data_IF_409713476023
#
_entry.id   IF_409713476023
#
_cell.length_a   1.000
_cell.length_b   1.000
_cell.length_c   1.000
_cell.angle_alpha   90.00
_cell.angle_beta   90.00
_cell.angle_gamma   90.00
#
_symmetry.space_group_name_H-M   'P 1'
#
loop_
_entity.id
_entity.type
_entity.pdbx_description
1 polymer ?
#
# COMPACT_ATOMS: atom_id res chain seq x y z
N UNK A 1 -9.99 -14.88 -12.03
CA UNK A 1 -10.12 -14.81 -10.61
C UNK A 1 -9.07 -14.63 -10.11
N UNK A 2 -9.32 -14.25 -8.60
CA UNK A 2 -8.03 -13.37 -7.52
C UNK A 2 -7.78 -14.48 -6.35
N UNK A 3 -8.04 -15.71 -6.01
CA UNK A 3 -7.66 -16.55 -4.99
C UNK A 3 -6.93 -17.16 -5.40
N UNK A 4 -5.53 -17.81 -4.76
CA UNK A 4 -4.55 -19.09 -4.93
C UNK A 4 -4.69 -19.64 -3.23
N UNK A 5 -4.71 -20.68 -3.70
CA UNK A 5 -4.13 -21.76 -2.56
C UNK A 5 -2.70 -22.56 -2.73
N UNK A 6 -2.27 -21.79 -1.44
CA UNK A 6 -0.83 -22.64 -0.70
C UNK A 6 -1.08 -23.49 -0.04
N UNK A 7 -0.48 -24.49 -0.39
CA UNK A 7 -0.18 -25.85 -0.09
C UNK A 7 0.73 -26.49 0.75
N UNK A 8 0.98 -27.18 1.46
CA UNK A 8 1.95 -28.07 2.34
C UNK A 8 2.92 -26.79 3.04
N UNK A 9 2.01 -26.69 3.71
CA UNK A 9 2.86 -24.78 4.33
C UNK A 9 3.87 -25.60 5.58
N UNK A 10 4.68 -25.38 6.17
CA UNK A 10 5.51 -25.72 7.22
C UNK A 10 4.86 -25.85 8.65
N UNK A 11 5.06 -26.41 9.63
CA UNK A 11 4.61 -26.60 10.82
C UNK A 11 5.34 -24.99 11.07
N UNK A 12 4.24 -24.57 12.13
CA UNK A 12 4.54 -22.73 12.68
C UNK A 12 4.61 -21.93 11.66
N UNK A 13 4.42 -21.80 10.32
CA UNK A 13 4.13 -20.59 9.42
C UNK A 13 3.57 -19.70 10.17
N UNK A 14 3.45 -18.55 9.84
CA UNK A 14 2.87 -17.32 10.09
C UNK A 14 2.45 -16.66 9.26
N UNK A 15 1.39 -15.67 9.61
CA UNK A 15 0.59 -15.20 8.23
C UNK A 15 1.35 -14.51 7.62
N UNK A 16 2.51 -13.74 8.73
CA UNK A 16 3.72 -12.43 8.85
C UNK A 16 4.52 -13.33 7.57
N UNK A 17 5.32 -14.67 7.71
CA UNK A 17 6.40 -15.80 6.71
C UNK A 17 5.53 -15.64 5.23
N UNK A 18 4.31 -15.40 5.15
CA UNK A 18 3.39 -15.75 4.04
C UNK A 18 3.68 -14.53 3.15
N UNK A 19 3.43 -13.51 3.86
CA UNK A 19 3.39 -12.02 3.03
C UNK A 19 4.56 -11.53 2.75
N UNK A 20 5.65 -12.07 3.60
CA UNK A 20 7.45 -11.63 3.60
C UNK A 20 7.78 -11.90 2.01
N UNK A 21 6.91 -13.17 1.47
CA UNK A 21 7.54 -13.83 0.30
C UNK A 21 6.54 -13.35 -1.08
N UNK A 22 5.37 -12.81 -0.68
CA UNK A 22 4.49 -13.11 -1.58
C UNK A 22 4.63 -11.04 -2.03
N UNK A 23 4.54 -11.15 -3.61
CA UNK A 23 5.30 -9.79 -4.24
C UNK A 23 4.15 -10.23 -5.37
N UNK A 24 4.58 -8.45 -6.43
CA UNK A 24 3.99 -8.50 -7.11
C UNK A 24 1.98 -8.21 -7.39
N UNK A 25 1.71 -8.22 -6.32
CA UNK A 25 0.55 -7.51 -6.17
C UNK A 25 -0.51 -7.13 -4.83
N UNK A 26 -1.29 -5.82 -4.44
CA UNK A 26 -1.52 -5.52 -3.35
C UNK A 26 -2.82 -6.73 -3.23
N UNK A 27 -2.65 -6.93 -1.48
CA UNK A 27 -3.54 -8.17 -1.07
C UNK A 27 -4.60 -7.81 -0.51
N UNK A 28 -5.81 -8.59 -0.66
CA UNK A 28 -7.38 -8.53 -0.15
C UNK A 28 -7.21 -8.97 1.50
N UNK A 29 -6.41 -10.26 1.30
CA UNK A 29 -6.91 -11.55 2.47
C UNK A 29 -5.74 -12.71 2.42
N UNK A 30 -5.45 -12.52 3.58
CA UNK A 30 -4.08 -14.03 3.76
C UNK A 30 -5.37 -14.77 4.84
N UNK A 31 -5.56 -15.95 4.83
CA UNK A 31 -6.51 -16.83 5.25
C UNK A 31 -5.20 -18.15 5.28
N UNK A 32 -4.88 -18.09 6.76
CA UNK A 32 -3.63 -19.14 7.08
C UNK A 32 -4.75 -20.27 7.95
N UNK A 33 -4.74 -21.67 7.48
CA UNK A 33 -5.17 -23.06 8.05
C UNK A 33 -4.23 -23.61 8.59
N UNK A 34 -3.71 -23.46 9.61
CA UNK A 34 -2.77 -24.26 10.25
C UNK A 34 -3.03 -26.06 10.37
N UNK A 35 -4.33 -26.02 10.58
CA UNK A 35 -4.65 -27.61 10.91
C UNK A 35 -4.53 -28.62 9.31
N UNK A 36 -4.60 -27.89 8.16
CA UNK A 36 -3.96 -28.05 6.65
C UNK A 36 -3.40 -27.85 6.28
N UNK A 37 -2.28 -27.31 7.00
CA UNK A 37 -1.23 -27.17 6.20
C UNK A 37 -1.43 -26.05 4.99
N UNK A 38 -2.63 -25.31 4.62
CA UNK A 38 -2.79 -24.42 3.37
C UNK A 38 -2.86 -23.38 4.09
N UNK A 39 -2.92 -22.00 3.10
CA UNK A 39 -3.18 -20.96 3.38
C UNK A 39 -3.95 -20.28 1.73
N UNK A 40 -5.14 -19.54 1.85
CA UNK A 40 -5.45 -18.88 0.49
C UNK A 40 -5.09 -17.36 0.93
N UNK A 41 -4.48 -16.91 -0.50
CA UNK A 41 -4.02 -15.51 -0.35
C UNK A 41 -5.16 -14.68 -1.60
N UNK A 42 -5.86 -13.86 -1.59
CA UNK A 42 -6.59 -13.02 -2.46
C UNK A 42 -5.94 -12.02 -3.00
N UNK A 43 -5.95 -11.47 -3.73
CA UNK A 43 -5.17 -10.39 -4.55
C UNK A 43 -6.68 -9.41 -4.76
N UNK A 44 -6.70 -8.27 -4.82
CA UNK A 44 -7.04 -7.15 -5.11
C UNK A 44 -7.59 -6.86 -6.30
N UNK A 45 -6.44 -7.06 -7.72
CA UNK A 45 -6.62 -7.23 -8.54
C UNK A 45 -6.37 -8.93 -9.46
N UNK A 46 -7.45 -9.40 -10.18
CA UNK A 46 -6.88 -10.65 -10.76
C UNK A 46 -6.13 -11.02 -11.45
N UNK A 47 -5.51 -9.84 -12.36
CA UNK A 47 -4.26 -9.98 -13.05
C UNK A 47 -3.20 -9.80 -12.39
N UNK A 48 -2.75 -9.54 -10.96
CA UNK A 48 -1.59 -10.21 -10.22
C UNK A 48 -1.51 -11.32 -9.67
N UNK A 49 -2.86 -11.95 -9.59
CA UNK A 49 -3.08 -13.49 -9.08
C UNK A 49 -2.63 -14.24 -10.28
N UNK A 50 -2.74 -14.13 -11.74
CA UNK A 50 -2.93 -14.27 -12.42
C UNK A 50 -1.41 -14.18 -12.35
N UNK A 51 -0.80 -13.56 -12.58
CA UNK A 51 0.88 -13.21 -12.92
C UNK A 51 1.85 -13.62 -11.63
N UNK A 52 1.34 -14.08 -10.44
CA UNK A 52 1.40 -14.33 -8.99
C UNK A 52 2.06 -15.76 -9.45
N UNK A 53 0.88 -16.71 -10.17
CA UNK A 53 0.65 -18.16 -10.24
C UNK A 53 1.59 -18.70 -11.04
N UNK A 54 1.52 -17.79 -12.15
CA UNK A 54 2.58 -18.03 -13.21
C UNK A 54 4.39 -18.17 -12.74
N UNK A 55 4.40 -16.68 -11.65
CA UNK A 55 6.16 -17.01 -11.63
C UNK A 55 5.83 -17.56 -10.27
N UNK A 56 5.06 -18.37 -9.71
CA UNK A 56 5.50 -19.50 -8.58
C UNK A 56 5.49 -20.85 -9.20
N UNK A 57 4.85 -20.97 -10.96
CA UNK A 57 5.19 -22.28 -11.33
C UNK A 57 6.58 -22.29 -11.86
N UNK A 58 6.82 -20.90 -12.70
CA UNK A 58 8.41 -21.08 -13.48
C UNK A 58 9.51 -21.15 -12.15
N UNK A 59 9.63 -20.58 -11.41
CA UNK A 59 10.66 -20.09 -10.20
C UNK A 59 10.23 -20.74 -9.10
N UNK A 60 9.30 -20.91 -8.87
CA UNK A 60 8.87 -21.91 -7.54
C UNK A 60 8.84 -20.61 -6.62
N UNK A 61 7.72 -20.90 -5.38
CA UNK A 61 7.51 -20.35 -4.15
C UNK A 61 8.20 -20.92 -3.14
N UNK A 62 8.89 -20.20 -2.19
CA UNK A 62 9.97 -20.78 -0.98
C UNK A 62 8.93 -20.20 0.03
N UNK A 63 8.37 -20.59 1.38
CA UNK A 63 8.13 -20.05 2.07
C UNK A 63 9.03 -20.69 3.64
N UNK A 64 9.65 -20.35 4.69
CA UNK A 64 10.55 -20.81 5.14
C UNK A 64 11.75 -21.89 4.92
N UNK A 65 12.17 -21.84 3.47
CA UNK A 65 13.35 -22.58 2.47
C UNK A 65 12.51 -23.84 2.20
N UNK A 66 11.09 -24.32 2.88
CA UNK A 66 10.61 -24.86 1.41
C UNK A 66 9.41 -24.85 0.94
N UNK A 67 9.63 -25.90 -0.20
CA UNK A 67 9.02 -25.93 -1.55
C UNK A 67 7.32 -25.61 -1.34
N UNK A 68 6.52 -24.95 -1.88
CA UNK A 68 5.07 -24.23 -1.83
C UNK A 68 4.67 -24.59 -2.94
N UNK A 69 3.88 -25.62 -3.11
CA UNK A 69 2.85 -25.65 -4.23
C UNK A 69 1.37 -24.35 -4.23
N UNK A 70 1.62 -24.17 -5.38
CA UNK A 70 0.20 -22.84 -5.38
C UNK A 70 -0.43 -23.39 -7.01
N UNK A 71 -1.93 -23.23 -6.23
CA UNK A 71 -2.52 -23.66 -7.49
C UNK A 71 -3.71 -22.35 -7.15
N UNK A 72 -5.03 -22.26 -8.07
CA UNK A 72 -6.30 -21.74 -7.78
C UNK A 72 -6.92 -22.13 -7.35
N UNK A 73 -7.28 -21.18 -6.53
CA UNK A 73 -8.63 -21.32 -5.02
C UNK A 73 -9.71 -21.98 -5.88
N UNK A 74 -10.63 -22.90 -5.13
CA UNK A 74 -11.53 -23.68 -5.56
C UNK A 74 -13.09 -22.42 -5.07
N UNK A 75 -12.74 -22.18 -4.41
CA UNK A 75 -13.85 -21.07 -3.85
C UNK A 75 -12.73 -19.39 -4.04
N UNK A 76 -13.24 -19.20 -5.08
CA UNK A 76 -13.08 -17.41 -5.48
C UNK A 76 -13.57 -16.24 -4.20
N UNK A 77 -12.97 -15.25 -3.72
CA UNK A 77 -12.97 -14.49 -3.17
C UNK A 77 -14.13 -13.54 -3.87
N UNK A 78 -15.46 -13.51 -3.66
CA UNK A 78 -15.84 -12.11 -3.64
C UNK A 78 -16.17 -11.03 -3.02
N UNK A 79 -15.57 -10.13 -3.45
CA UNK A 79 -15.35 -8.20 -3.41
C UNK A 79 -16.29 -8.24 -2.85
N UNK A 80 -16.83 -7.61 -1.59
CA UNK A 80 -18.00 -6.83 -1.11
C UNK A 80 -17.88 -5.16 -2.09
N UNK A 81 -18.89 -5.08 -2.20
CA UNK A 81 -18.57 -3.39 -2.96
C UNK A 81 -18.45 -2.48 -2.32
N UNK A 82 -18.77 -2.11 -1.00
CA UNK A 82 -18.25 -1.12 0.44
C UNK A 82 -17.05 -1.69 0.02
N UNK A 83 -16.19 -2.77 0.72
CA UNK A 83 -14.27 -3.07 0.54
C UNK A 83 -14.19 -1.89 -0.83
N UNK A 84 -14.75 -2.38 -1.86
CA UNK A 84 -14.19 -2.09 -3.40
C UNK A 84 -14.37 -0.76 -3.20
N UNK A 85 -15.32 0.49 -2.79
CA UNK A 85 -14.99 1.66 -2.29
C UNK A 85 -13.91 2.12 -1.74
N UNK A 86 -13.44 1.62 -0.75
CA UNK A 86 -12.66 1.68 0.34
C UNK A 86 -11.56 1.74 -0.43
N UNK A 87 -11.07 0.51 -1.14
CA UNK A 87 -9.79 0.47 -1.34
C UNK A 87 -9.62 1.57 -2.75
N UNK A 88 -10.56 1.56 -3.48
CA UNK A 88 -10.61 3.23 -4.69
C UNK A 88 -10.00 4.22 -4.03
N UNK A 89 -10.36 4.70 -2.69
CA UNK A 89 -9.77 5.79 -1.75
C UNK A 89 -8.76 5.23 -0.79
N UNK A 90 -7.78 4.45 -1.32
CA UNK A 90 -6.66 4.04 -0.62
C UNK A 90 -6.43 3.24 0.26
N UNK A 91 -7.76 2.60 0.81
CA UNK A 91 -7.75 1.38 1.21
C UNK A 91 -6.88 0.79 1.34
N UNK A 92 -5.85 0.05 2.03
CA UNK A 92 -4.94 -1.19 2.11
C UNK A 92 -4.90 -2.34 3.54
N UNK A 93 -4.37 -3.12 3.29
CA UNK A 93 -3.91 -4.25 4.67
C UNK A 93 -3.16 -3.37 5.87
N UNK A 94 -2.78 -2.90 5.85
CA UNK A 94 -1.59 -1.73 5.99
C UNK A 94 -2.25 -0.37 6.65
N UNK A 95 -1.79 0.18 8.02
CA UNK A 95 -1.94 1.36 8.26
C UNK A 95 -0.96 2.43 9.08
N UNK A 96 -1.12 3.48 9.42
CA UNK A 96 -0.40 4.04 9.93
C UNK A 96 -1.39 5.01 10.91
N UNK A 97 -0.34 4.61 12.55
CA UNK A 97 -1.07 6.00 13.57
C UNK A 97 0.64 6.91 13.24
N UNK A 98 0.22 8.15 12.88
CA UNK A 98 0.86 9.28 13.48
C UNK A 98 0.76 10.49 14.80
N UNK A 99 1.87 11.15 15.32
CA UNK A 99 1.52 11.87 16.75
C UNK A 99 0.84 10.81 17.49
N UNK A 100 1.48 9.29 17.66
CA UNK A 100 1.22 8.87 18.53
C UNK A 100 1.15 8.99 19.63
N UNK A 101 0.34 8.33 21.24
CA UNK A 101 1.23 8.60 22.51
C UNK A 101 2.38 7.81 22.68
N UNK A 102 3.40 8.37 23.57
CA UNK A 102 4.46 7.73 23.87
C UNK A 102 4.56 6.65 24.81
N UNK A 103 3.43 6.41 25.10
CA UNK A 103 2.99 5.08 26.11
C UNK A 103 2.11 4.06 25.64
N UNK A 104 1.73 4.49 23.78
CA UNK A 104 1.28 3.61 23.17
C UNK A 104 2.20 2.16 23.01
N UNK A 105 2.03 0.94 22.91
CA UNK A 105 3.12 -0.20 22.66
C UNK A 105 2.29 -1.49 21.94
N UNK A 106 3.10 -2.09 21.43
CA UNK A 106 2.78 -3.09 20.70
C UNK A 106 1.61 -4.36 21.37
N UNK A 107 1.86 -4.44 22.54
CA UNK A 107 1.07 -5.19 23.39
C UNK A 107 -0.44 -5.06 23.67
N UNK A 108 -0.70 -3.28 23.68
CA UNK A 108 -1.93 -2.45 23.96
C UNK A 108 -2.29 -2.95 22.54
N UNK A 109 -2.00 -2.55 21.30
CA UNK A 109 -2.13 -2.09 20.19
C UNK A 109 -3.40 -3.53 19.72
N UNK A 110 -2.54 -4.85 19.89
CA UNK A 110 -2.40 -5.89 19.69
C UNK A 110 -4.26 -6.19 20.49
N UNK A 111 -3.54 -6.18 22.08
CA UNK A 111 -4.95 -5.93 23.28
C UNK A 111 -6.25 -5.55 22.80
N UNK A 112 -6.06 -4.05 21.97
CA UNK A 112 -7.18 -3.17 21.67
C UNK A 112 -8.05 -4.03 20.20
N UNK A 113 -7.20 -4.66 19.62
CA UNK A 113 -7.65 -5.68 18.29
C UNK A 113 -8.03 -7.05 18.63
N UNK A 114 -7.64 -7.54 19.79
CA UNK A 114 -7.95 -8.88 20.13
C UNK A 114 -9.62 -9.44 19.76
N UNK A 115 -10.43 -8.53 19.67
CA UNK A 115 -11.73 -8.50 20.17
C UNK A 115 -12.45 -8.94 18.60
N UNK A 116 -11.99 -8.03 17.32
CA UNK A 116 -12.39 -8.27 16.07
C UNK A 116 -11.69 -9.86 15.65
N UNK A 117 -12.74 -10.09 15.66
CA UNK A 117 -12.93 -11.66 14.71
C UNK A 117 -12.06 -11.59 13.70
N UNK A 118 -11.44 -13.28 13.56
CA UNK A 118 -10.24 -13.08 12.60
C UNK A 118 -9.28 -11.99 12.21
N UNK A 119 -9.04 -11.07 13.16
CA UNK A 119 -8.38 -10.19 12.54
C UNK A 119 -6.66 -10.21 13.02
N UNK A 120 -6.14 -10.26 12.32
CA UNK A 120 -4.10 -10.70 12.79
C UNK A 120 -3.50 -9.64 12.47
N UNK A 121 -2.85 -9.11 13.40
CA UNK A 121 -1.64 -8.23 13.29
C UNK A 121 -0.55 -8.94 13.01
N UNK A 122 -0.05 -8.61 11.59
CA UNK A 122 0.88 -9.08 11.65
C UNK A 122 2.57 -8.88 12.16
N UNK A 123 2.60 -7.68 11.63
CA UNK A 123 3.49 -6.71 12.41
C UNK A 123 3.29 -5.06 13.26
N UNK A 124 3.97 -4.85 14.06
CA UNK A 124 3.63 -3.37 14.51
C UNK A 124 5.09 -3.04 14.47
N UNK A 125 5.46 -1.85 13.75
CA UNK A 125 6.73 -1.27 13.31
C UNK A 125 6.34 0.17 14.19
N UNK A 126 7.63 0.56 15.05
CA UNK A 126 7.46 2.20 15.28
C UNK A 126 8.91 2.71 14.95
N UNK A 127 8.64 3.71 14.35
CA UNK A 127 9.54 4.95 13.88
C UNK A 127 9.16 6.08 14.27
N UNK A 128 10.17 6.84 14.98
CA UNK A 128 10.15 8.10 15.41
C UNK A 128 8.73 8.37 15.84
N UNK A 129 7.70 9.10 15.75
CA UNK A 129 6.31 9.62 15.88
C UNK A 129 5.51 8.73 15.28
N UNK A 130 5.95 7.59 14.63
CA UNK A 130 4.82 6.91 14.06
C UNK A 130 4.73 5.17 14.24
N UNK A 131 3.74 4.69 14.27
CA UNK A 131 3.38 3.23 14.43
C UNK A 131 3.31 2.63 13.05
N UNK A 132 3.65 1.64 12.53
CA UNK A 132 3.09 1.26 11.60
C UNK A 132 2.49 -0.24 11.70
N UNK A 133 1.29 -0.47 11.09
CA UNK A 133 0.48 -1.40 11.42
C UNK A 133 0.09 -2.09 10.37
N UNK A 134 0.59 -4.07 10.11
CA UNK A 134 0.41 -4.26 8.85
C UNK A 134 -0.63 -5.76 9.53
N UNK A 135 -2.03 -5.61 9.06
CA UNK A 135 -2.82 -6.65 8.99
C UNK A 135 -3.39 -8.00 8.12
N UNK A 136 -4.02 -9.03 8.51
CA UNK A 136 -4.18 -10.36 7.21
C UNK A 136 -4.92 -9.81 6.42
N UNK A 137 -6.17 -8.65 6.43
CA UNK A 137 -7.14 -8.79 5.44
C UNK A 137 -7.14 -6.84 5.30
N UNK A 138 -7.97 -6.33 3.93
CA UNK A 138 -8.08 -5.11 4.01
C UNK A 138 -9.43 -4.55 4.79
N UNK A 139 -10.46 -5.71 4.79
CA UNK A 139 -11.40 -5.59 5.60
C UNK A 139 -11.59 -5.47 6.93
N UNK A 140 -10.62 -6.54 8.06
CA UNK A 140 -10.10 -6.13 8.88
C UNK A 140 -9.33 -5.34 9.14
N UNK A 141 -8.47 -4.25 8.49
CA UNK A 141 -8.01 -3.34 8.31
C UNK A 141 -8.63 -1.97 8.49
N UNK A 142 -9.93 -2.09 7.37
CA UNK A 142 -11.00 -1.19 7.90
C UNK A 142 -11.92 -1.54 9.23
N UNK A 143 -11.80 -2.89 9.70
CA UNK A 143 -12.68 -2.44 11.09
C UNK A 143 -11.47 -2.18 12.12
N UNK A 144 -10.04 -2.75 12.14
CA UNK A 144 -9.14 -2.09 13.04
C UNK A 144 -9.25 -0.24 13.34
N UNK A 145 -9.24 -0.18 12.15
CA UNK A 145 -8.60 1.47 11.87
C UNK A 145 -9.75 2.06 12.90
N UNK A 146 -11.40 2.06 12.33
CA UNK A 146 -12.83 2.57 12.83
C UNK A 146 -12.80 2.13 14.35
N UNK A 147 -12.19 1.19 14.98
CA UNK A 147 -12.41 0.92 16.10
C UNK A 147 -11.37 1.24 16.96
N UNK A 148 -10.16 1.71 16.63
CA UNK A 148 -9.09 2.36 17.10
C UNK A 148 -9.20 3.77 17.56
N UNK A 149 -10.43 4.30 16.18
CA UNK A 149 -10.83 5.60 16.27
C UNK A 149 -11.75 6.33 17.41
N UNK A 150 -12.81 5.49 17.81
CA UNK A 150 -13.30 5.53 18.36
C UNK A 150 -12.83 4.88 20.28
N UNK A 151 -11.73 4.94 20.20
CA UNK A 151 -10.69 4.85 21.64
C UNK A 151 -10.15 5.95 22.06
N UNK A 152 -10.50 6.51 23.31
CA UNK A 152 -9.68 7.59 23.74
C UNK A 152 -7.67 7.59 23.84
N UNK A 153 -7.42 6.72 23.97
CA UNK A 153 -5.50 5.80 23.74
C UNK A 153 -5.70 6.81 22.44
N UNK A 154 -5.77 7.02 21.49
CA UNK A 154 -5.76 6.89 19.92
C UNK A 154 -6.34 8.31 19.98
N UNK A 155 -6.75 8.95 20.67
CA UNK A 155 -7.33 10.60 20.86
C UNK A 155 -6.51 11.53 20.52
N UNK A 156 -6.12 12.17 19.15
CA UNK A 156 -5.43 13.26 18.93
C UNK A 156 -4.56 12.46 17.75
N UNK A 157 -4.19 11.08 18.23
CA UNK A 157 -3.72 10.55 16.67
C UNK A 157 -3.91 10.74 15.32
N UNK A 158 -3.55 10.81 14.38
CA UNK A 158 -3.98 10.48 12.71
C UNK A 158 -3.74 8.85 12.67
N UNK A 159 -4.69 8.38 12.37
CA UNK A 159 -5.05 6.76 11.31
C UNK A 159 -4.89 7.26 9.98
N UNK A 160 -3.66 7.05 9.01
CA UNK A 160 -3.81 7.33 7.98
C UNK A 160 -3.63 5.55 7.55
N UNK A 161 -3.80 4.76 5.59
CA UNK A 161 -3.44 4.35 4.95
C UNK A 161 -2.48 3.96 4.55
N UNK A 162 -1.51 2.93 4.77
CA UNK A 162 0.02 2.94 4.41
C UNK A 162 0.19 1.70 3.66
N UNK A 163 1.02 2.24 2.14
CA UNK A 163 1.55 1.10 1.18
C UNK A 163 1.67 0.02 1.63
N UNK A 164 1.27 -1.25 1.31
CA UNK A 164 1.29 -2.95 0.94
C UNK A 164 2.49 -2.80 0.59
N UNK A 165 3.26 -3.65 0.99
CA UNK A 165 4.80 -4.25 1.13
C UNK A 165 4.20 -5.43 -0.16
N UNK A 166 3.86 -5.83 -0.67
CA UNK A 166 3.17 -6.95 -0.94
C UNK A 166 2.80 -6.53 -2.87
N UNK A 167 2.27 -5.06 -2.92
CA UNK A 167 2.24 -4.20 -4.23
C UNK A 167 3.28 -4.26 -4.58
N UNK A 168 4.39 -4.07 -3.67
CA UNK A 168 5.76 -3.66 -5.11
C UNK A 168 5.69 -4.71 -5.82
N UNK A 169 7.17 -4.56 -6.65
CA UNK A 169 7.20 -5.52 -7.95
C UNK A 169 7.76 -6.66 -7.21
N UNK A 170 7.97 -7.55 -8.32
CA UNK A 170 8.60 -8.94 -7.28
C UNK A 170 9.95 -8.58 -7.15
N UNK A 171 10.76 -9.38 -6.08
CA UNK A 171 12.51 -9.11 -6.18
C UNK A 171 12.39 -9.88 -7.25
N UNK A 172 13.11 -9.20 -8.14
CA UNK A 172 13.33 -10.05 -9.28
C UNK A 172 14.98 -10.58 -8.36
N UNK A 173 14.78 -12.03 -8.68
CA UNK A 173 16.10 -13.26 -8.17
C UNK A 173 16.55 -12.93 -9.71
N UNK A 174 18.10 -12.40 -9.43
CA UNK A 174 19.09 -11.90 -9.90
C UNK A 174 19.18 -12.01 -10.92
N UNK A 175 18.29 -11.89 -12.16
CA UNK A 175 19.02 -12.01 -13.66
C UNK A 175 20.55 -11.42 -13.59
N UNK A 176 20.83 -12.92 -13.78
CA UNK A 176 22.76 -12.08 -14.06
C UNK A 176 22.84 -11.24 -15.20
N UNK A 177 23.45 -9.97 -14.35
CA UNK A 177 23.45 -8.56 -15.50
C UNK A 177 24.04 -9.07 -15.95
N UNK A 178 24.73 -9.28 -16.84
CA UNK A 178 25.90 -9.13 -18.32
C UNK A 178 26.59 -7.73 -17.97
N UNK A 179 27.68 -8.14 -17.41
CA UNK A 179 28.38 -6.42 -16.98
C UNK A 179 28.10 -5.37 -17.62
N UNK A 180 27.63 -4.39 -17.02
CA UNK A 180 27.85 -3.18 -17.71
C UNK A 180 29.39 -3.43 -16.63
N UNK A 181 30.21 -2.99 -17.54
CA UNK A 181 31.72 -2.30 -17.44
C UNK A 181 31.41 -0.78 -16.71
N UNK A 182 32.24 -0.80 -16.24
CA UNK A 182 32.45 0.87 -15.80
C UNK A 182 33.15 1.44 -16.89
N UNK A 183 32.38 2.74 -17.23
CA UNK A 183 33.19 3.46 -18.10
C UNK A 183 33.99 4.30 -17.51
N UNK A 184 35.43 4.22 -17.64
CA UNK A 184 36.60 4.75 -17.08
C UNK A 184 36.57 6.35 -17.60
N UNK A 185 36.55 7.14 -16.82
CA UNK A 185 36.68 8.67 -16.73
C UNK A 185 37.89 8.64 -16.62
N UNK A 186 38.50 9.07 -17.71
CA UNK A 186 40.22 9.65 -18.53
C UNK A 186 39.92 10.95 -18.06
N UNK A 187 40.01 11.05 -17.14
CA UNK A 187 41.12 12.81 -16.82
C UNK A 187 41.98 13.07 -18.17
N UNK A 188 41.80 14.32 -18.61
CA UNK A 188 42.32 14.58 -20.03
C UNK A 188 43.27 15.95 -19.00
N UNK A 189 44.43 16.17 -19.18
CA UNK A 189 45.04 17.64 -19.44
C UNK A 189 44.78 18.78 -19.51
N UNK A 190 44.35 19.69 -18.59
CA UNK A 190 44.73 21.31 -19.61
C UNK A 190 46.16 21.64 -19.93
N UNK A 191 45.91 21.50 -21.54
CA UNK A 191 46.67 22.51 -22.66
C UNK A 191 45.94 23.77 -22.76
N UNK A 192 46.46 24.78 -23.17
CA UNK A 192 46.26 25.82 -24.39
C UNK A 192 45.90 25.97 -25.45
N UNK A 193 44.62 26.11 -25.95
CA UNK A 193 45.12 26.42 -27.72
C UNK A 193 43.47 27.07 -28.30
N UNK A 194 43.15 28.08 -29.09
CA UNK A 194 42.47 28.38 -29.67
C UNK A 194 40.99 28.04 -30.40
N UNK A 195 39.82 29.05 -30.23
CA UNK A 195 38.90 29.67 -31.14
C UNK A 195 38.23 28.72 -32.32
N UNK A 196 37.00 28.15 -31.68
CA UNK A 196 36.21 28.33 -33.03
C UNK A 196 34.45 28.12 -32.67
N UNK A 197 33.74 28.69 -33.11
CA UNK A 197 32.56 29.11 -32.90
C UNK A 197 31.48 27.62 -33.20
N UNK A 198 30.47 27.54 -31.82
CA UNK A 198 28.84 27.02 -31.96
C UNK A 198 28.39 27.29 -30.88
N UNK A 199 27.84 28.17 -30.80
CA UNK A 199 26.58 28.63 -29.73
C UNK A 199 25.45 27.42 -29.94
N UNK A 200 25.79 25.78 -29.01
CA UNK A 200 24.49 25.55 -28.66
C UNK A 200 23.58 25.91 -28.04
N UNK A 201 21.88 26.56 -29.18
CA UNK A 201 20.89 26.92 -28.22
C UNK A 201 20.22 25.86 -27.76
N UNK A 202 19.91 26.13 -26.40
CA UNK A 202 18.93 25.40 -25.34
C UNK A 202 17.66 24.97 -25.88
N UNK A 203 17.56 23.82 -26.02
CA UNK A 203 16.32 23.38 -26.74
C UNK A 203 14.82 23.76 -25.69
N UNK A 204 15.06 24.43 -24.56
CA UNK A 204 13.58 24.43 -23.94
C UNK A 204 13.04 26.75 -23.76
N UNK A 205 13.63 26.99 -24.93
CA UNK A 205 13.03 27.92 -25.02
C UNK A 205 11.73 28.38 -25.86
N UNK A 206 10.71 27.22 -25.95
CA UNK A 206 9.54 27.50 -26.91
C UNK A 206 8.32 27.32 -26.14
N UNK A 207 8.14 28.16 -24.69
CA UNK A 207 7.01 28.38 -24.15
C UNK A 207 7.03 30.15 -24.05
N UNK A 208 7.08 31.10 -24.36
CA UNK A 208 7.08 32.42 -24.36
C UNK A 208 5.81 32.57 -25.18
N UNK A 209 4.90 32.23 -24.96
CA UNK A 209 3.68 32.73 -25.61
C UNK A 209 2.66 34.15 -24.99
N UNK A 210 3.35 35.26 -25.07
CA UNK A 210 2.49 36.81 -24.40
C UNK A 210 1.19 36.60 -25.34
N UNK A 211 -0.05 37.18 -24.73
CA UNK A 211 -1.13 37.75 -25.33
C UNK A 211 -2.23 37.56 -23.98
N UNK A 212 -1.82 38.36 -22.80
CA UNK A 212 -2.51 39.63 -23.24
C UNK A 212 -4.73 39.74 -22.80
N UNK A 213 -4.80 40.38 -22.38
CA UNK A 213 -5.84 41.43 -21.73
C UNK A 213 -7.59 40.70 -22.01
N UNK A 214 -8.00 40.67 -20.73
CA UNK A 214 -9.46 41.30 -20.78
C UNK A 214 -9.99 41.33 -19.31
N UNK A 215 -10.39 42.61 -19.23
CA UNK A 215 -11.11 42.49 -17.39
C UNK A 215 -13.04 42.37 -17.77
N UNK A 216 -13.71 41.54 -16.80
CA UNK A 216 -14.71 42.39 -16.55
C UNK A 216 -15.40 42.01 -15.25
N UNK A 217 -15.03 42.78 -13.80
CA UNK A 217 -16.12 42.76 -13.26
C UNK A 217 -17.59 42.93 -13.16
N UNK A 218 -18.14 41.87 -12.22
CA UNK A 218 -19.21 42.29 -11.53
C UNK A 218 -20.02 42.19 -10.63
N UNK A 219 -19.97 43.15 -9.89
CA UNK A 219 -20.55 43.04 -8.10
C UNK A 219 -22.05 42.87 -7.91
N UNK A 220 -22.87 42.41 -7.01
CA UNK A 220 -24.16 42.96 -6.96
C UNK A 220 -25.08 41.76 -6.51
N UNK A 221 -25.53 41.46 -6.00
CA UNK A 221 -26.01 42.31 -4.56
C UNK A 221 -27.16 40.90 -3.69
N UNK A 222 -27.46 40.94 -2.27
CA UNK A 222 -28.07 41.15 -1.89
C UNK A 222 -29.43 40.29 -1.80
N UNK A 223 -29.95 39.07 -1.18
CA UNK A 223 -31.34 39.53 -0.60
C UNK A 223 -31.58 38.51 0.77
N UNK A 224 -31.90 39.10 1.92
CA UNK A 224 -32.42 38.71 3.24
C UNK A 224 -33.66 38.15 2.53
N UNK A 225 -34.30 37.15 3.41
CA UNK A 225 -35.50 36.81 3.85
C UNK A 225 -35.75 35.93 5.21
N UNK A 226 -36.53 36.46 6.09
CA UNK A 226 -36.27 36.10 7.55
C UNK A 226 -37.79 34.95 7.64
N UNK A 227 -37.50 33.80 8.31
CA UNK A 227 -38.59 33.07 8.64
C UNK A 227 -38.35 32.90 10.16
N UNK A 228 -39.06 33.40 11.10
CA UNK A 228 -39.36 33.24 12.09
C UNK A 228 -40.56 32.28 12.19
N UNK A 229 -40.65 31.12 12.65
CA UNK A 229 -41.51 30.48 13.27
C UNK A 229 -41.15 29.87 14.77
N UNK A 230 -41.47 30.14 15.81
CA UNK A 230 -41.94 29.66 16.91
C UNK A 230 -42.69 28.95 17.05
N UNK A 231 -42.30 27.05 17.85
CA UNK A 231 -43.47 26.71 18.31
C UNK A 231 -42.78 25.77 19.45
N UNK A 232 -42.67 25.89 20.28
CA UNK A 232 -42.77 25.58 22.00
C UNK A 232 -44.12 25.09 22.68
N UNK A 233 -44.60 23.89 22.47
CA UNK A 233 -45.19 23.23 23.62
C UNK A 233 -45.15 22.02 23.66
N UNK A 234 -44.76 21.09 24.82
CA UNK A 234 -45.07 20.16 26.00
C UNK A 234 -44.01 18.67 25.22
#
# INVERSE_FOLDING_TARGET
>A
QRSVRLFNLPSGVRRGDITAVIRGGPLLEVYLRPKEHTATVSFVYGDDAAAFLERAREHGLRILNTPIPVQWNEQQFILAPHVCHQISRGATRNFVIRNRNPNLTEESIRGDLAHIHNLHVLKVEFFRDACYISTNSVHNAIFARNCMMSRLEYKGSRIEWAADECAQPPRNLPTQTQGSRPVMVSKRNFSSGSVSSNKATNRFQVLDMTDDDDDDDDEDEDDSEDDSDDEEYY
#
